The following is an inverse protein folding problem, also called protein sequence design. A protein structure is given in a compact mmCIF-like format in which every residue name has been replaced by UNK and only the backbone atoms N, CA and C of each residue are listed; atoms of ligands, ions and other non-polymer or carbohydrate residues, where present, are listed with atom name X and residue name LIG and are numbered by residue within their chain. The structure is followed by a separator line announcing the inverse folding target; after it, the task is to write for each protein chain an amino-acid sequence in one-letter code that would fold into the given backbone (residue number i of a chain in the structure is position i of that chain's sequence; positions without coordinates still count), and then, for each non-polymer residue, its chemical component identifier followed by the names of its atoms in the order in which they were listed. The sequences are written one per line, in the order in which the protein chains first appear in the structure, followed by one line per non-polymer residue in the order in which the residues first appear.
data_IF_158304353796
#
_entry.id   IF_158304353796
#
_cell.length_a   1.000
_cell.length_b   1.000
_cell.length_c   1.000
_cell.angle_alpha   90.00
_cell.angle_beta   90.00
_cell.angle_gamma   90.00
#
_symmetry.space_group_name_H-M   'P 1'
#
loop_
_entity.id
_entity.type
_entity.pdbx_description
1 polymer ?
#
# COMPACT_ATOMS: atom_id res chain seq x y z
N UNK A 1 -3.19 -1.20 18.12
CA UNK A 1 -3.02 -1.54 16.68
C UNK A 1 -4.50 -1.99 15.64
N UNK A 2 -3.88 -1.39 14.64
CA UNK A 2 -5.12 -1.32 13.83
C UNK A 2 -4.25 -2.03 12.17
N UNK A 3 -5.10 -3.37 11.79
CA UNK A 3 -4.63 -4.06 10.79
C UNK A 3 -5.15 -4.22 9.53
N UNK A 4 -4.91 -3.28 8.59
CA UNK A 4 -5.40 -3.53 6.91
C UNK A 4 -4.84 -4.92 6.04
N UNK A 5 -5.64 -5.38 5.33
CA UNK A 5 -5.38 -5.88 4.75
C UNK A 5 -5.46 -5.46 3.13
N UNK A 6 -4.21 -4.96 2.88
CA UNK A 6 -4.01 -4.59 1.55
C UNK A 6 -4.47 -5.32 0.51
N UNK A 7 -4.84 -5.19 -0.62
CA UNK A 7 -4.87 -5.80 -1.98
C UNK A 7 -3.97 -5.19 -2.86
N UNK A 8 -3.55 -5.87 -3.64
CA UNK A 8 -2.79 -5.74 -4.41
C UNK A 8 -2.94 -6.38 -5.85
N UNK A 9 -2.75 -5.38 -6.91
CA UNK A 9 -2.90 -6.19 -8.17
C UNK A 9 -2.48 -5.69 -9.00
N UNK A 10 -2.08 -6.62 -10.32
CA UNK A 10 -1.27 -6.75 -11.54
C UNK A 10 -2.51 -6.64 -12.67
N UNK A 11 -1.53 -5.24 -13.57
CA UNK A 11 -2.22 -4.87 -14.72
C UNK A 11 -1.38 -5.44 -15.73
N UNK A 12 -1.17 -6.85 -16.70
CA UNK A 12 -0.14 -6.90 -17.99
C UNK A 12 -0.53 -5.80 -19.23
N UNK A 13 0.85 -5.21 -18.85
CA UNK A 13 0.63 -4.17 -20.20
C UNK A 13 2.04 -4.80 -20.42
N UNK A 14 2.34 -3.35 -22.11
CA UNK A 14 3.05 -3.31 -22.69
C UNK A 14 4.32 -2.81 -22.28
N UNK A 15 5.78 -2.82 -22.66
CA UNK A 15 6.96 -2.41 -21.98
C UNK A 15 6.93 -0.98 -22.47
N UNK A 16 6.19 -0.34 -23.31
CA UNK A 16 5.98 1.09 -23.47
C UNK A 16 4.86 1.83 -22.49
N UNK A 17 3.97 0.81 -22.30
CA UNK A 17 3.39 1.53 -20.81
C UNK A 17 3.63 2.04 -19.46
N UNK A 18 4.72 1.07 -19.40
CA UNK A 18 5.88 0.94 -18.47
C UNK A 18 7.14 2.31 -17.92
N UNK A 19 6.96 2.83 -19.35
CA UNK A 19 8.30 4.51 -19.19
C UNK A 19 7.02 5.86 -19.19
N UNK A 20 7.82 6.49 -18.73
CA UNK A 20 7.21 7.62 -19.07
C UNK A 20 7.80 8.40 -20.56
N UNK A 21 7.03 9.73 -20.57
CA UNK A 21 6.84 10.17 -21.81
C UNK A 21 8.64 10.44 -22.74
N UNK A 22 9.66 10.36 -21.88
CA UNK A 22 11.18 10.62 -21.99
C UNK A 22 11.57 9.24 -22.12
N UNK A 23 10.94 7.95 -22.07
CA UNK A 23 11.25 7.05 -22.19
C UNK A 23 12.11 5.96 -21.05
N UNK A 24 12.24 6.58 -19.53
CA UNK A 24 12.83 6.38 -18.39
C UNK A 24 11.95 5.25 -17.67
N UNK A 25 11.95 4.28 -16.63
CA UNK A 25 11.52 3.79 -15.39
C UNK A 25 10.55 4.84 -14.83
N UNK A 26 9.64 5.11 -14.40
CA UNK A 26 8.72 6.06 -13.41
C UNK A 26 9.24 5.26 -12.15
N UNK A 27 9.37 6.17 -11.43
CA UNK A 27 9.20 5.59 -9.81
C UNK A 27 8.27 5.21 -9.28
N UNK A 28 7.83 4.50 -8.31
CA UNK A 28 6.44 4.36 -7.69
C UNK A 28 5.35 5.65 -7.46
N UNK A 29 4.52 5.59 -8.04
CA UNK A 29 3.05 6.82 -7.98
C UNK A 29 2.77 6.62 -7.59
N UNK A 30 2.17 7.44 -6.36
CA UNK A 30 1.11 7.71 -5.46
C UNK A 30 0.12 8.88 -5.89
N UNK A 31 -1.14 8.59 -5.86
CA UNK A 31 -1.90 9.64 -6.13
C UNK A 31 -2.93 9.70 -4.77
N UNK A 32 -3.23 10.72 -4.53
CA UNK A 32 -4.65 10.83 -3.36
C UNK A 32 -5.11 11.84 -3.43
N UNK A 33 -6.42 11.63 -3.65
CA UNK A 33 -7.54 13.03 -4.20
C UNK A 33 -8.72 12.56 -3.76
N UNK A 34 -9.89 13.64 -3.45
CA UNK A 34 -10.79 13.84 -3.24
C UNK A 34 -12.20 13.77 -4.87
N UNK A 35 -11.34 13.63 -5.41
CA UNK A 35 -12.51 14.39 -6.91
C UNK A 35 -13.15 12.24 -6.87
N UNK A 36 -14.52 12.46 -7.30
CA UNK A 36 -15.21 11.29 -7.34
C UNK A 36 -14.96 10.84 -8.70
N UNK A 37 -14.61 9.36 -8.02
CA UNK A 37 -14.19 8.52 -8.74
C UNK A 37 -15.63 7.50 -9.64
N UNK A 38 -15.22 7.08 -11.11
CA UNK A 38 -16.15 7.10 -11.93
C UNK A 38 -15.64 5.33 -12.58
N UNK A 39 -16.47 4.44 -12.52
CA UNK A 39 -16.16 3.30 -13.76
C UNK A 39 -15.69 3.85 -15.65
N UNK A 40 -14.41 3.05 -15.17
CA UNK A 40 -13.50 3.05 -16.82
C UNK A 40 -14.72 2.11 -17.65
N UNK A 41 -15.42 1.75 -17.02
CA UNK A 41 -15.92 0.38 -18.02
C UNK A 41 -17.85 0.97 -18.11
N UNK A 42 -18.21 1.83 -17.28
CA UNK A 42 -19.72 1.84 -17.65
C UNK A 42 -20.11 3.22 -17.00
N UNK A 43 -19.16 3.79 -16.27
CA UNK A 43 -18.82 4.91 -15.78
C UNK A 43 -20.50 5.69 -14.92
N UNK A 44 -20.45 4.41 -14.20
CA UNK A 44 -20.84 4.61 -12.66
C UNK A 44 -20.11 5.49 -11.96
N UNK A 45 -20.97 5.95 -11.11
CA UNK A 45 -19.76 6.51 -9.68
C UNK A 45 -19.92 4.86 -9.11
N UNK A 46 -18.25 5.20 -8.47
CA UNK A 46 -17.67 4.00 -7.67
C UNK A 46 -17.03 4.57 -6.78
N UNK A 47 -16.49 5.63 -5.67
CA UNK A 47 -17.05 6.40 -4.78
C UNK A 47 -16.78 8.17 -4.83
N UNK A 48 -17.15 8.98 -3.93
CA UNK A 48 -16.98 10.30 -3.69
C UNK A 48 -16.59 10.94 -2.82
N UNK A 49 -15.73 9.81 -1.66
CA UNK A 49 -14.99 9.82 -0.57
C UNK A 49 -13.77 10.39 -1.39
N UNK A 50 -12.60 10.76 -0.41
CA UNK A 50 -11.18 10.54 -0.41
C UNK A 50 -10.77 9.29 -0.91
N UNK A 51 -10.05 9.07 -1.62
CA UNK A 51 -9.46 7.58 -2.24
C UNK A 51 -7.92 7.89 -2.53
N UNK A 52 -6.93 6.91 -3.04
CA UNK A 52 -5.76 7.00 -3.54
C UNK A 52 -5.49 5.55 -4.40
N UNK A 53 -4.39 5.69 -4.84
CA UNK A 53 -3.86 4.67 -5.50
C UNK A 53 -2.28 4.59 -5.49
N UNK A 54 -1.58 3.37 -5.73
CA UNK A 54 -0.16 3.47 -5.87
C UNK A 54 -0.03 2.36 -6.88
N UNK A 55 1.20 2.69 -7.98
CA UNK A 55 1.60 1.98 -8.69
C UNK A 55 3.10 2.07 -9.07
N UNK A 56 3.39 0.62 -9.43
CA UNK A 56 5.12 0.90 -10.14
C UNK A 56 5.19 -0.25 -11.65
N UNK A 57 6.14 -0.06 -12.22
CA UNK A 57 6.17 -1.18 -13.31
C UNK A 57 6.74 -2.14 -12.65
N UNK A 58 6.66 -3.27 -13.24
CA UNK A 58 7.26 -4.55 -12.26
C UNK A 58 7.15 -6.00 -13.14
N UNK A 59 8.52 -6.36 -13.22
CA UNK A 59 8.89 -6.73 -14.50
C UNK A 59 8.80 -8.35 -14.41
N UNK A 60 8.49 -8.62 -13.03
CA UNK A 60 8.81 -9.89 -12.59
C UNK A 60 6.70 -10.53 -13.46
N UNK A 61 6.18 -9.77 -13.09
CA UNK A 61 4.91 -9.71 -13.49
C UNK A 61 4.76 -9.63 -15.21
N UNK A 62 5.54 -8.51 -15.96
CA UNK A 62 5.12 -8.33 -17.31
C UNK A 62 4.11 -6.95 -17.38
N UNK A 63 4.54 -6.13 -16.40
CA UNK A 63 3.44 -5.19 -16.06
C UNK A 63 3.50 -3.89 -14.84
N UNK A 64 2.34 -3.90 -14.79
CA UNK A 64 2.34 -3.04 -13.34
C UNK A 64 1.53 -3.58 -12.53
N UNK A 65 2.15 -3.02 -11.17
CA UNK A 65 1.44 -3.90 -9.52
C UNK A 65 1.36 -2.30 -8.74
N UNK A 66 0.11 -2.72 -8.35
CA UNK A 66 -0.11 -1.70 -7.28
C UNK A 66 -1.20 -2.24 -6.96
N UNK A 67 -1.84 -0.95 -5.53
CA UNK A 67 -2.80 -1.09 -4.65
C UNK A 67 -3.82 0.33 -4.44
N UNK A 68 -5.02 -0.07 -4.05
CA UNK A 68 -5.52 1.43 -3.64
C UNK A 68 -6.28 1.08 -2.25
N UNK A 69 -6.72 2.44 -1.89
CA UNK A 69 -7.20 2.86 -0.68
C UNK A 69 -8.45 3.91 -0.75
N UNK A 70 -9.12 3.89 0.00
CA UNK A 70 -10.02 2.41 1.15
C UNK A 70 -10.43 1.80 -0.08
N UNK A 71 -10.18 0.46 0.10
CA UNK A 71 -11.56 -0.69 -0.32
C UNK A 71 -11.59 -1.05 0.85
N UNK A 72 -13.04 -1.43 0.83
CA UNK A 72 -13.79 -1.94 1.36
C UNK A 72 -13.54 -2.69 2.92
N UNK A 73 -12.77 -3.31 3.69
CA UNK A 73 -11.99 -3.11 4.80
C UNK A 73 -12.57 -2.16 5.97
N UNK A 74 -13.47 -2.42 6.25
CA UNK A 74 -13.58 -1.15 7.46
C UNK A 74 -13.40 0.39 6.81
N UNK A 75 -13.92 0.74 7.29
CA UNK A 75 -14.02 2.45 6.77
C UNK A 75 -12.87 3.30 7.50
N UNK A 76 -11.76 3.87 7.38
CA UNK A 76 -11.37 4.43 7.87
C UNK A 76 -11.91 5.19 9.18
N UNK A 77 -11.81 4.58 10.55
CA UNK A 77 -12.44 4.83 12.12
C UNK A 77 -13.44 3.78 12.58
N UNK A 78 -13.67 2.98 11.02
CA UNK A 78 -14.81 1.74 11.77
C UNK A 78 -14.28 0.96 11.96
N UNK A 79 -14.80 0.12 13.03
CA UNK A 79 -14.37 -1.37 13.27
C UNK A 79 -13.66 -2.09 13.02
N UNK A 80 -12.30 -2.58 13.23
CA UNK A 80 -11.96 -3.41 13.02
C UNK A 80 -12.31 -4.76 12.27
N UNK A 81 -12.33 -5.64 11.63
CA UNK A 81 -12.46 -6.78 11.52
C UNK A 81 -11.41 -7.69 11.71
N UNK A 82 -11.28 -8.39 12.65
CA UNK A 82 -10.37 -9.71 13.43
C UNK A 82 -10.30 -10.21 12.28
N UNK A 83 -8.72 -10.15 11.70
CA UNK A 83 -7.83 -11.09 10.73
C UNK A 83 -6.99 -11.64 11.47
N UNK A 84 -7.14 -12.92 10.72
CA UNK A 84 -6.17 -14.04 11.32
C UNK A 84 -5.09 -14.04 10.32
N UNK A 85 -4.22 -13.42 11.39
CA UNK A 85 -2.39 -12.86 10.43
C UNK A 85 -1.55 -13.85 9.70
N UNK A 86 -2.28 -15.31 10.04
CA UNK A 86 -1.65 -16.63 9.67
C UNK A 86 -2.44 -17.27 9.26
N UNK A 87 -4.12 -16.85 9.13
CA UNK A 87 -4.83 -17.66 8.24
C UNK A 87 -4.44 -17.90 6.83
N UNK A 88 -3.78 -18.41 5.89
CA UNK A 88 -3.58 -18.41 4.31
C UNK A 88 -4.77 -18.36 3.33
N UNK A 89 -6.10 -19.17 4.28
CA UNK A 89 -7.10 -19.50 3.36
C UNK A 89 -8.37 -18.56 3.58
N UNK A 90 -8.35 -17.33 4.86
CA UNK A 90 -9.13 -16.65 4.82
C UNK A 90 -9.11 -15.65 3.90
N UNK A 91 -10.42 -15.37 3.77
CA UNK A 91 -11.16 -14.91 2.27
C UNK A 91 -10.49 -13.49 2.13
N UNK A 92 -10.09 -12.94 3.39
CA UNK A 92 -9.04 -11.64 3.22
C UNK A 92 -7.99 -11.46 2.60
N UNK A 93 -7.92 -13.12 2.34
CA UNK A 93 -6.60 -12.98 1.70
C UNK A 93 -6.86 -12.81 -0.29
N UNK A 94 -7.94 -13.04 -0.59
CA UNK A 94 -8.65 -12.76 -1.81
C UNK A 94 -8.66 -11.80 -2.53
N UNK A 95 -8.25 -11.47 -3.48
CA UNK A 95 -8.34 -10.22 -4.27
C UNK A 95 -9.40 -10.37 -5.23
N UNK A 96 -10.18 -9.30 -4.78
CA UNK A 96 -11.92 -9.92 -5.24
C UNK A 96 -12.09 -8.91 -6.78
N UNK A 97 -13.19 -8.95 -7.36
CA UNK A 97 -13.50 -8.39 -8.57
C UNK A 97 -14.13 -6.79 -8.33
N UNK A 98 -14.15 -6.20 -7.11
CA UNK A 98 -14.38 -5.11 -6.61
C UNK A 98 -13.04 -4.38 -6.48
N UNK A 99 -12.50 -4.74 -5.92
CA UNK A 99 -11.16 -3.80 -5.90
C UNK A 99 -10.35 -3.59 -7.58
N UNK A 100 -10.63 -5.19 -8.09
CA UNK A 100 -10.28 -5.20 -9.60
C UNK A 100 -10.50 -3.90 -10.23
N UNK A 101 -11.47 -3.59 -10.47
CA UNK A 101 -12.47 -2.76 -10.61
C UNK A 101 -12.56 -0.99 -10.09
N UNK A 102 -12.12 -1.07 -9.34
CA UNK A 102 -11.94 0.31 -8.55
C UNK A 102 -10.06 0.81 -9.14
N UNK A 103 -9.69 -0.57 -8.69
CA UNK A 103 -8.15 0.06 -8.92
C UNK A 103 -7.61 0.60 -10.51
N UNK A 104 -8.56 -0.47 -11.47
CA UNK A 104 -8.13 -0.47 -12.95
C UNK A 104 -9.50 1.14 -13.36
N UNK A 105 -10.10 1.25 -12.87
CA UNK A 105 -10.66 2.85 -13.40
C UNK A 105 -10.20 4.04 -12.00
N UNK A 106 -9.14 3.85 -11.30
CA UNK A 106 -8.69 4.88 -10.72
C UNK A 106 -7.24 4.77 -11.42
N UNK A 107 -6.65 3.79 -12.05
CA UNK A 107 -6.05 3.94 -13.47
C UNK A 107 -6.00 4.49 -14.58
N UNK A 108 -7.36 4.58 -15.07
CA UNK A 108 -7.29 5.43 -16.57
C UNK A 108 -7.92 6.43 -16.05
N UNK A 109 -8.57 7.08 -14.78
CA UNK A 109 -8.53 8.33 -13.94
C UNK A 109 -7.44 8.92 -13.78
N UNK A 110 -6.28 8.46 -13.61
CA UNK A 110 -4.74 9.17 -12.92
C UNK A 110 -3.68 9.44 -14.71
N UNK A 111 -3.92 8.43 -15.63
CA UNK A 111 -3.29 8.06 -16.78
C UNK A 111 -4.56 7.72 -17.97
N UNK A 112 -4.54 8.45 -19.05
CA UNK A 112 -5.37 8.50 -20.22
C UNK A 112 -4.78 7.50 -20.48
N UNK A 113 -3.36 6.38 -21.05
CA UNK A 113 -2.92 5.64 -21.67
C UNK A 113 -3.60 4.17 -20.79
N UNK A 114 -4.38 3.98 -19.63
CA UNK A 114 -4.61 2.99 -18.88
C UNK A 114 -6.09 3.15 -19.53
N UNK A 115 -6.98 4.02 -19.89
CA UNK A 115 -8.20 3.96 -20.11
C UNK A 115 -8.83 2.49 -21.41
N UNK A 116 -9.95 1.99 -20.52
CA UNK A 116 -10.44 1.07 -21.64
C UNK A 116 -9.39 0.37 -21.52
N UNK A 117 -8.76 -0.24 -20.21
CA UNK A 117 -7.68 -1.62 -19.90
C UNK A 117 -7.77 -2.61 -18.74
N UNK A 118 -9.08 -2.51 -18.42
CA UNK A 118 -9.64 -3.18 -17.40
C UNK A 118 -9.72 -4.60 -17.40
N UNK A 119 -9.98 -5.27 -18.26
CA UNK A 119 -9.43 -6.58 -19.34
C UNK A 119 -8.21 -7.45 -18.94
N UNK A 120 -7.07 -6.41 -18.56
CA UNK A 120 -5.93 -6.65 -18.65
C UNK A 120 -5.43 -6.99 -17.29
N UNK A 121 -6.29 -6.79 -16.52
CA UNK A 121 -6.26 -6.91 -15.07
C UNK A 121 -5.86 -8.59 -15.43
N UNK A 122 -4.90 -8.80 -14.46
CA UNK A 122 -4.29 -10.12 -13.97
C UNK A 122 -4.33 -10.55 -12.06
N UNK A 123 -5.46 -11.64 -12.27
CA UNK A 123 -5.97 -12.24 -10.47
C UNK A 123 -4.47 -13.00 -10.10
N UNK A 124 -3.41 -12.45 -10.08
CA UNK A 124 -2.45 -13.03 -9.29
C UNK A 124 -1.41 -12.54 -8.58
N UNK A 125 -1.71 -11.51 -8.16
CA UNK A 125 -1.47 -10.97 -7.01
C UNK A 125 -1.96 -10.95 -6.12
N UNK A 126 -1.13 -10.59 -4.77
CA UNK A 126 -1.54 -10.55 -3.34
C UNK A 126 -0.99 -9.93 -2.70
N UNK A 127 -2.37 -9.55 -1.75
CA UNK A 127 -2.17 -8.17 -0.95
C UNK A 127 -1.71 -9.09 0.54
N UNK A 128 -1.15 -8.09 1.32
CA UNK A 128 -0.82 -8.70 2.29
C UNK A 128 -1.16 -7.49 3.70
N UNK A 129 -1.06 -7.82 5.07
CA UNK A 129 -1.05 -6.95 6.22
C UNK A 129 -0.38 -6.09 6.45
N UNK A 130 -0.71 -4.71 6.38
CA UNK A 130 -0.44 -3.46 7.17
C UNK A 130 -0.80 -3.48 8.20
N UNK A 131 -0.08 -3.13 9.08
CA UNK A 131 0.13 -2.73 10.56
C UNK A 131 0.17 -1.45 10.87
N UNK A 132 -0.48 -1.01 11.47
CA UNK A 132 -0.68 0.68 11.86
C UNK A 132 -0.73 0.66 13.46
N UNK A 133 0.24 1.94 14.10
CA UNK A 133 -0.18 2.29 15.50
C UNK A 133 -1.11 2.84 15.95
N UNK A 134 -1.49 3.16 16.72
CA UNK A 134 -2.61 3.86 17.28
C UNK A 134 -2.85 5.66 16.38
N UNK A 135 -1.30 6.27 15.93
CA UNK A 135 -0.87 7.74 15.55
C UNK A 135 -0.37 7.32 14.27
N UNK A 136 -0.60 6.37 13.81
CA UNK A 136 0.16 5.94 12.20
C UNK A 136 1.38 6.24 12.35
N UNK A 137 2.38 6.66 13.86
CA UNK A 137 3.57 6.79 13.39
C UNK A 137 4.68 5.50 13.74
N UNK A 138 5.46 5.48 13.25
CA UNK A 138 6.33 3.84 13.60
C UNK A 138 6.79 4.34 14.91
N UNK A 139 6.90 2.64 15.54
CA UNK A 139 7.94 2.38 16.77
C UNK A 139 9.20 2.23 16.72
N UNK A 140 10.23 2.72 17.43
CA UNK A 140 11.51 2.35 17.66
C UNK A 140 12.10 2.44 19.17
N UNK A 141 11.93 1.06 19.51
CA UNK A 141 12.57 1.01 20.99
C UNK A 141 12.79 -0.47 21.04
N UNK A 142 13.35 -0.25 22.17
CA UNK A 142 13.52 -1.55 23.60
C UNK A 142 12.63 -2.38 24.44
N UNK A 143 11.83 -3.09 23.58
CA UNK A 143 11.23 -3.96 24.37
C UNK A 143 11.29 -4.54 25.51
N UNK A 144 12.59 -5.05 25.81
CA UNK A 144 12.87 -5.90 26.77
C UNK A 144 14.42 -5.73 26.36
N UNK A 145 14.99 -6.16 27.81
CA UNK A 145 16.62 -6.55 27.62
C UNK A 145 17.38 -6.90 26.13
N UNK A 146 16.22 -7.92 25.77
CA UNK A 146 17.34 -8.75 24.37
C UNK A 146 15.97 -8.02 23.21
N UNK A 147 14.84 -7.58 23.03
CA UNK A 147 14.47 -7.40 22.06
C UNK A 147 14.25 -6.02 21.75
N UNK A 148 14.72 -5.58 20.83
CA UNK A 148 14.23 -4.17 20.17
C UNK A 148 13.41 -4.24 18.86
N UNK A 149 12.13 -3.51 19.17
CA UNK A 149 11.27 -3.08 17.77
C UNK A 149 11.38 -2.56 17.01
N UNK A 150 11.17 -2.83 15.84
CA UNK A 150 11.47 -2.13 14.68
C UNK A 150 9.56 -2.11 14.40
N UNK A 151 8.90 -0.97 14.44
CA UNK A 151 7.31 -1.09 13.74
C UNK A 151 6.88 -0.08 13.07
N UNK A 152 7.08 -0.20 11.74
CA UNK A 152 7.25 0.74 10.69
C UNK A 152 6.09 1.42 9.97
N UNK A 153 4.56 1.03 11.21
CA UNK A 153 3.09 1.35 10.96
C UNK A 153 2.76 1.98 8.61
N UNK A 154 3.64 0.90 8.10
CA UNK A 154 3.60 0.89 7.01
C UNK A 154 4.35 1.93 6.23
N UNK A 155 5.42 2.13 6.59
CA UNK A 155 6.89 3.01 6.00
C UNK A 155 8.22 2.43 5.68
N UNK A 156 8.30 0.86 5.59
CA UNK A 156 9.82 -0.28 5.42
C UNK A 156 10.55 0.78 4.95
N UNK A 157 10.24 1.47 3.38
CA UNK A 157 11.05 2.22 2.59
C UNK A 157 11.81 3.31 3.71
N UNK A 158 11.15 3.51 4.21
CA UNK A 158 12.00 4.66 5.24
C UNK A 158 12.93 4.24 6.41
N UNK A 159 13.19 2.78 6.21
CA UNK A 159 13.88 1.92 7.52
C UNK A 159 15.19 1.67 6.69
N UNK A 160 15.69 2.36 5.81
CA UNK A 160 17.02 2.27 5.10
C UNK A 160 17.85 3.75 5.89
N UNK A 161 17.06 4.89 5.87
CA UNK A 161 17.72 6.07 6.86
C UNK A 161 17.90 5.99 8.49
N UNK A 162 16.64 4.62 8.87
CA UNK A 162 16.47 4.32 10.32
C UNK A 162 17.58 3.59 11.14
N UNK A 163 18.27 2.37 10.16
CA UNK A 163 18.59 1.43 10.31
C UNK A 163 20.08 1.81 10.79
N UNK A 164 20.73 2.69 10.09
CA UNK A 164 21.72 3.14 11.20
C UNK A 164 21.51 3.67 12.14
N UNK A 165 20.76 4.52 13.00
CA UNK A 165 20.03 4.77 14.27
C UNK A 165 20.12 3.85 15.15
N UNK A 166 19.18 2.91 14.49
CA UNK A 166 18.64 1.73 15.47
C UNK A 166 20.04 0.94 15.55
N UNK A 167 20.84 0.57 14.46
CA UNK A 167 21.84 -0.26 15.06
C UNK A 167 23.00 0.45 16.47
N UNK A 168 23.15 1.76 16.11
CA UNK A 168 24.00 2.29 16.79
C UNK A 168 23.07 2.39 18.36
N UNK A 169 22.25 2.67 18.19
CA UNK A 169 21.41 2.31 19.78
C UNK A 169 21.17 0.92 20.29
N UNK A 170 21.50 -0.21 19.55
CA UNK A 170 21.74 -1.77 19.92
C UNK A 170 22.49 -1.74 20.16
N UNK A 171 23.99 -0.81 19.45
CA UNK A 171 25.15 -1.38 20.21
C UNK A 171 25.48 0.10 21.62
N UNK A 172 24.37 0.22 21.85
CA UNK A 172 24.56 1.63 23.05
C UNK A 172 24.88 2.96 23.17
N UNK A 173 24.69 3.30 21.74
CA UNK A 173 24.45 5.07 21.62
C UNK A 173 22.79 5.69 20.83
N UNK A 174 22.36 6.33 21.82
CA UNK A 174 21.44 6.95 21.85
C UNK A 174 20.96 7.95 20.95
N UNK A 175 20.09 7.84 20.32
CA UNK A 175 19.50 8.69 19.24
C UNK A 175 18.63 9.61 19.22
N UNK A 176 18.95 11.16 19.58
CA UNK A 176 17.70 12.00 19.93
C UNK A 176 16.37 11.87 18.87
N UNK A 177 17.11 11.23 17.28
CA UNK A 177 16.09 11.69 16.22
C UNK A 177 14.85 10.19 16.89
N UNK A 178 15.19 9.49 17.32
CA UNK A 178 14.25 8.21 17.74
C UNK A 178 13.48 8.68 18.86
N UNK A 179 13.85 9.33 19.92
CA UNK A 179 12.98 10.18 20.95
C UNK A 179 11.56 10.05 20.58
N UNK A 180 10.85 10.67 19.50
CA UNK A 180 9.43 11.19 19.08
C UNK A 180 8.96 9.39 18.80
N UNK A 181 9.82 8.28 18.49
CA UNK A 181 8.81 7.49 18.16
C UNK A 181 8.80 6.02 19.10
N UNK A 182 9.06 6.54 20.84
CA UNK A 182 9.28 5.23 21.46
C UNK A 182 7.68 4.92 21.87
N UNK A 183 7.62 3.43 22.39
CA UNK A 183 6.48 3.11 22.74
C UNK A 183 5.72 4.03 23.76
N UNK A 184 6.48 5.30 24.84
CA UNK A 184 5.93 5.95 25.64
C UNK A 184 5.43 7.21 25.42
N UNK A 185 5.81 7.37 23.92
CA UNK A 185 5.01 8.71 23.45
C UNK A 185 3.29 9.01 23.55
#
# INVERSE_FOLDING_TARGET
WKYWFLQEGVMGVESDYLKTNDGKQPPVIHVDTDAPLYSDVDNSLITDKLWGIYYKPDFHFNGIQGGSSPYKVGEPGGEGVSVDPYGPKSNEFIIDDEFAHMWTSALAFCHKRFEGKSDLFKKGATGGLGCFTPDSFPIFDKFNENVYIIADSNHGYKMLGVGKLVAEEVLGDKSSLLEPFRFSR
#
